data_IF_976421579109
#
_entry.id   IF_976421579109
#
_cell.length_a   1.000
_cell.length_b   1.000
_cell.length_c   1.000
_cell.angle_alpha   90.00
_cell.angle_beta   90.00
_cell.angle_gamma   90.00
#
_symmetry.space_group_name_H-M   'P 1'
#
loop_
_entity.id
_entity.type
_entity.pdbx_description
1 polymer ?
#
# COMPACT_ATOMS: atom_id res chain seq x y z
N UNK A 1 25.20 4.89 -36.20
CA UNK A 1 23.98 4.34 -35.54
C UNK A 1 23.87 3.16 -34.82
N UNK A 2 24.14 3.44 -33.69
CA UNK A 2 23.92 2.40 -32.39
C UNK A 2 23.89 3.22 -31.23
N UNK A 3 22.21 3.52 -30.86
CA UNK A 3 21.78 3.71 -29.40
C UNK A 3 21.52 2.16 -28.54
N UNK A 4 22.49 1.72 -28.17
CA UNK A 4 22.43 0.23 -27.22
C UNK A 4 21.16 0.71 -26.45
N UNK A 5 20.15 0.85 -26.50
CA UNK A 5 18.82 0.35 -25.30
C UNK A 5 18.96 -0.53 -24.71
N UNK A 6 19.57 -0.57 -23.62
CA UNK A 6 19.39 -1.16 -22.48
C UNK A 6 18.17 -0.43 -21.85
N UNK A 7 17.42 -1.23 -21.51
CA UNK A 7 16.11 -1.41 -20.77
C UNK A 7 16.62 -0.25 -19.68
N UNK A 8 15.88 0.48 -18.88
CA UNK A 8 16.22 1.34 -17.48
C UNK A 8 15.77 0.19 -16.54
N UNK A 9 17.18 0.03 -15.82
CA UNK A 9 16.79 -1.04 -14.79
C UNK A 9 15.50 -0.58 -13.80
N UNK A 10 15.10 0.81 -13.66
CA UNK A 10 13.51 1.06 -12.88
C UNK A 10 12.73 0.19 -13.68
N UNK A 11 12.67 0.79 -14.74
CA UNK A 11 11.58 0.06 -15.75
C UNK A 11 11.44 -1.54 -15.49
N UNK A 12 12.63 -1.61 -16.07
CA UNK A 12 13.10 -3.57 -15.73
C UNK A 12 12.12 -4.35 -14.71
N UNK A 13 12.50 -3.75 -12.82
CA UNK A 13 11.87 -4.40 -11.86
C UNK A 13 10.67 -3.81 -12.04
N UNK A 14 10.08 -2.65 -12.40
CA UNK A 14 8.50 -2.11 -12.47
C UNK A 14 7.98 -3.34 -13.07
N UNK A 15 7.94 -3.89 -14.32
CA UNK A 15 7.68 -4.59 -15.38
C UNK A 15 7.95 -5.57 -13.87
N UNK A 16 8.31 -6.47 -13.86
CA UNK A 16 8.75 -7.72 -12.77
C UNK A 16 7.49 -7.46 -11.80
N UNK A 17 8.00 -6.34 -11.00
CA UNK A 17 6.69 -6.26 -9.80
C UNK A 17 5.12 -6.27 -10.25
N UNK A 18 4.87 -5.82 -10.93
CA UNK A 18 3.45 -5.48 -11.81
C UNK A 18 3.38 -7.30 -12.01
N UNK A 19 4.20 -8.35 -12.40
CA UNK A 19 3.83 -9.32 -12.70
C UNK A 19 3.89 -10.22 -11.34
N UNK A 20 4.54 -9.81 -10.14
CA UNK A 20 4.82 -10.91 -9.27
C UNK A 20 4.12 -10.34 -7.89
N UNK A 21 3.65 -8.95 -8.03
CA UNK A 21 3.09 -8.07 -6.34
C UNK A 21 1.80 -8.82 -6.21
N UNK A 22 1.22 -8.85 -7.18
CA UNK A 22 -0.41 -9.33 -6.97
C UNK A 22 -0.83 -10.95 -6.43
N UNK A 23 -0.10 -11.47 -7.00
CA UNK A 23 0.03 -12.77 -6.25
C UNK A 23 0.53 -12.80 -4.72
N UNK A 24 1.99 -12.12 -4.83
CA UNK A 24 2.53 -11.49 -3.10
C UNK A 24 1.40 -11.35 -2.30
N UNK A 25 0.57 -10.56 -2.55
CA UNK A 25 -0.34 -9.55 -1.68
C UNK A 25 -1.55 -10.74 -1.37
N UNK A 26 -1.90 -11.60 -2.42
CA UNK A 26 -2.56 -12.53 -2.52
C UNK A 26 -2.16 -13.72 -1.03
N UNK A 27 -1.25 -13.87 -1.58
CA UNK A 27 -0.44 -14.96 -0.13
C UNK A 27 -0.54 -14.24 1.32
N UNK A 28 0.33 -13.15 1.14
CA UNK A 28 0.10 -12.64 2.37
C UNK A 28 -1.32 -12.10 3.07
N UNK A 29 -2.32 -11.77 2.34
CA UNK A 29 -3.80 -11.47 2.63
C UNK A 29 -4.04 -13.35 3.26
N UNK A 30 -3.95 -14.30 2.67
CA UNK A 30 -4.31 -15.98 2.85
C UNK A 30 -3.44 -15.81 4.57
N UNK A 31 -2.06 -15.62 4.69
CA UNK A 31 -1.34 -15.65 5.78
C UNK A 31 -1.77 -14.78 7.31
N UNK A 32 -2.07 -13.78 6.83
CA UNK A 32 -3.37 -13.08 8.03
C UNK A 32 -4.53 -13.38 8.09
N UNK A 33 -5.12 -13.84 7.38
CA UNK A 33 -6.56 -14.66 7.40
C UNK A 33 -6.18 -16.13 8.27
N UNK A 34 -5.19 -16.57 7.92
CA UNK A 34 -4.98 -17.67 9.04
C UNK A 34 -4.28 -17.65 10.71
N UNK A 35 -3.11 -16.60 10.75
CA UNK A 35 -3.34 -15.80 12.25
C UNK A 35 -4.12 -15.45 12.77
N UNK A 36 -5.06 -14.40 12.37
CA UNK A 36 -6.62 -13.90 12.32
C UNK A 36 -7.44 -14.91 13.34
N UNK A 37 -7.41 -16.25 12.30
CA UNK A 37 -8.35 -17.24 12.79
C UNK A 37 -7.83 -18.19 13.84
N UNK A 38 -6.49 -18.17 14.39
CA UNK A 38 -5.59 -19.29 15.22
C UNK A 38 -6.28 -18.52 16.37
N UNK A 39 -6.45 -17.82 16.81
CA UNK A 39 -6.90 -16.33 17.74
C UNK A 39 -7.90 -17.31 18.59
N UNK A 40 -8.89 -18.48 17.93
CA UNK A 40 -9.82 -18.67 18.78
C UNK A 40 -9.60 -19.62 19.85
N UNK A 41 -9.73 -19.05 21.29
CA UNK A 41 -9.96 -19.50 22.77
C UNK A 41 -8.59 -19.95 23.33
N UNK A 42 -7.54 -20.39 22.89
CA UNK A 42 -6.66 -20.92 24.04
C UNK A 42 -5.52 -20.42 24.15
N UNK A 43 -5.04 -18.85 24.13
CA UNK A 43 -4.23 -18.38 24.33
C UNK A 43 -4.03 -17.63 25.58
N UNK A 44 -3.15 -18.05 26.50
CA UNK A 44 -2.67 -17.15 27.48
C UNK A 44 -2.00 -15.88 26.97
N UNK A 45 -2.04 -14.25 27.84
CA UNK A 45 -2.13 -12.77 27.42
C UNK A 45 -0.83 -13.08 26.53
N UNK A 46 0.38 -13.79 27.43
CA UNK A 46 1.77 -13.62 26.33
C UNK A 46 1.26 -14.03 24.97
N UNK A 47 0.98 -15.50 24.79
CA UNK A 47 0.80 -15.86 23.53
C UNK A 47 0.18 -14.87 22.84
N UNK A 48 -1.09 -14.49 23.20
CA UNK A 48 -1.83 -13.13 22.54
C UNK A 48 -1.43 -12.13 22.45
N UNK A 49 -0.20 -11.39 23.05
CA UNK A 49 0.48 -10.17 22.81
C UNK A 49 1.01 -10.92 21.84
N UNK A 50 1.71 -11.60 21.56
CA UNK A 50 2.80 -12.09 20.59
C UNK A 50 1.95 -12.42 18.85
N UNK A 51 0.92 -12.79 19.31
CA UNK A 51 -0.19 -13.04 18.00
C UNK A 51 -1.03 -11.76 17.58
N UNK A 52 -1.04 -11.29 18.17
CA UNK A 52 -1.26 -9.80 17.69
C UNK A 52 -0.32 -9.24 17.42
N UNK A 53 1.35 -8.91 17.76
CA UNK A 53 1.99 -8.31 16.77
C UNK A 53 2.53 -8.97 15.61
N UNK A 54 2.20 -10.48 15.60
CA UNK A 54 2.63 -11.15 14.13
C UNK A 54 1.30 -10.39 13.16
N UNK A 55 -0.22 -10.40 13.69
CA UNK A 55 -0.75 -10.05 12.82
C UNK A 55 -0.33 -8.44 12.36
N UNK A 56 -0.09 -8.00 13.15
CA UNK A 56 0.60 -6.35 12.80
C UNK A 56 1.57 -6.16 11.50
N UNK A 57 2.35 -7.50 12.20
CA UNK A 57 3.18 -7.17 11.19
C UNK A 57 3.11 -7.65 9.26
N UNK A 58 1.88 -8.43 9.94
CA UNK A 58 1.33 -8.84 8.29
C UNK A 58 0.84 -7.78 7.78
N UNK A 59 0.10 -7.07 8.31
CA UNK A 59 -0.77 -5.71 7.35
C UNK A 59 -0.03 -4.78 7.41
N UNK A 60 1.35 -4.60 7.90
CA UNK A 60 2.21 -3.74 7.54
C UNK A 60 2.72 -4.01 6.53
N UNK A 61 2.88 -5.45 6.13
CA UNK A 61 3.87 -5.56 4.93
C UNK A 61 2.98 -6.19 3.75
N UNK A 62 1.80 -5.98 3.88
CA UNK A 62 0.62 -6.06 2.70
C UNK A 62 0.44 -4.76 2.50
N UNK A 63 0.26 -3.70 3.51
CA UNK A 63 0.20 -2.09 2.94
C UNK A 63 1.53 -2.28 2.55
N UNK A 64 3.35 -2.31 2.72
CA UNK A 64 4.53 -2.11 1.76
C UNK A 64 4.22 -2.65 0.52
N UNK A 65 3.42 -3.67 0.19
CA UNK A 65 3.34 -4.33 -0.96
C UNK A 65 2.27 -3.58 -1.76
N UNK A 66 1.23 -3.24 -1.53
CA UNK A 66 -0.07 -2.41 -2.20
C UNK A 66 1.10 -1.13 -2.60
N UNK A 67 1.52 -0.69 -1.45
CA UNK A 67 2.42 0.60 -1.76
C UNK A 67 3.68 0.51 -3.08
N UNK A 68 4.25 -0.66 -2.92
CA UNK A 68 5.32 -0.81 -4.15
C UNK A 68 4.47 -0.98 -5.38
N UNK A 69 3.31 -1.96 -5.32
CA UNK A 69 2.85 -2.28 -6.71
C UNK A 69 1.91 -0.91 -7.23
N UNK A 70 1.77 0.28 -6.47
CA UNK A 70 1.08 1.19 -6.74
C UNK A 70 1.87 2.01 -7.57
N UNK A 71 3.34 2.07 -6.79
CA UNK A 71 4.93 2.92 -7.81
C UNK A 71 5.02 1.97 -8.81
N UNK A 72 5.24 0.98 -8.96
CA UNK A 72 5.22 0.02 -10.45
C UNK A 72 3.77 0.54 -11.25
N UNK A 73 3.33 0.66 -11.37
CA UNK A 73 1.84 1.61 -11.98
C UNK A 73 2.05 2.66 -12.73
N UNK A 74 2.48 3.49 -11.75
CA UNK A 74 2.46 4.65 -11.98
C UNK A 74 3.58 5.16 -13.03
N UNK A 75 4.47 4.38 -12.82
CA UNK A 75 6.14 4.51 -13.69
C UNK A 75 6.99 5.43 -12.37
N UNK A 76 8.01 5.71 -13.27
CA UNK A 76 8.85 6.20 -12.30
C UNK A 76 8.32 7.89 -12.37
N UNK A 77 7.23 8.61 -12.05
CA UNK A 77 6.52 9.38 -12.29
C UNK A 77 5.68 9.86 -10.99
N UNK A 78 6.27 10.26 -10.32
CA UNK A 78 5.21 11.02 -8.81
C UNK A 78 4.47 9.93 -8.29
N UNK A 79 5.58 9.04 -7.21
CA UNK A 79 5.21 9.13 -5.60
C UNK A 79 5.09 9.98 -4.97
N UNK A 80 3.96 10.72 -4.71
CA UNK A 80 4.20 12.13 -3.88
C UNK A 80 3.77 11.36 -2.61
N UNK A 81 5.48 11.02 -2.03
CA UNK A 81 4.97 10.42 -0.52
C UNK A 81 5.08 11.93 0.56
N UNK A 82 4.49 12.66 0.19
CA UNK A 82 4.72 13.70 0.80
C UNK A 82 3.30 14.77 0.62
N UNK A 83 2.24 14.07 -0.30
CA UNK A 83 0.69 14.59 -0.36
C UNK A 83 0.39 15.10 0.99
N UNK A 84 -0.14 16.15 1.30
CA UNK A 84 -0.51 16.26 2.83
C UNK A 84 -1.80 16.19 2.12
N UNK A 85 -2.60 15.46 3.11
CA UNK A 85 -4.34 15.37 3.22
C UNK A 85 -4.91 17.12 3.07
N UNK A 86 -3.98 17.85 3.34
CA UNK A 86 -4.61 19.06 3.37
C UNK A 86 -4.91 19.90 2.18
N UNK A 87 -4.38 19.17 0.65
CA UNK A 87 -5.22 19.64 -0.35
C UNK A 87 -6.71 19.59 -0.49
N UNK A 88 -7.20 18.05 -0.25
CA UNK A 88 -8.54 17.87 0.00
C UNK A 88 -9.70 18.71 0.95
N UNK A 89 -9.07 18.93 1.92
CA UNK A 89 -9.54 19.83 3.29
C UNK A 89 -9.96 21.13 2.72
N UNK A 90 -8.65 22.25 2.00
CA UNK A 90 -8.75 23.14 1.54
C UNK A 90 -9.97 23.46 0.49
N UNK A 91 -9.73 22.19 -0.69
CA UNK A 91 -10.80 22.28 -1.52
C UNK A 91 -11.87 22.22 -1.36
N UNK A 92 -12.67 21.49 -0.25
CA UNK A 92 -13.89 21.25 0.41
C UNK A 92 -14.56 22.04 1.11
N UNK A 93 -13.20 22.75 1.88
CA UNK A 93 -13.44 24.29 3.02
C UNK A 93 -13.74 25.59 1.74
N UNK A 94 -12.94 25.75 0.64
CA UNK A 94 -13.83 26.79 -0.81
C UNK A 94 -14.61 26.34 -1.33
N UNK A 95 -14.80 24.75 -1.53
CA UNK A 95 -16.15 24.37 -1.73
C UNK A 95 -18.00 24.62 -1.05
N UNK A 96 -17.54 24.65 -0.07
CA UNK A 96 -18.47 24.69 0.57
C UNK A 96 -19.01 26.47 1.28
N UNK A 97 -17.79 27.26 1.30
CA UNK A 97 -18.13 28.37 1.18
C UNK A 97 -18.07 29.21 0.27
N UNK A 98 -17.96 28.83 -1.42
CA UNK A 98 -18.79 29.50 -2.40
C UNK A 98 -20.23 28.95 -2.37
N UNK A 99 -20.77 27.88 -1.68
CA UNK A 99 -22.08 27.36 -1.56
C UNK A 99 -22.58 28.20 -0.52
N UNK A 100 -22.24 28.65 0.37
CA UNK A 100 -22.64 30.03 1.49
C UNK A 100 -22.75 31.28 1.22
N UNK A 101 -21.89 31.53 0.03
CA UNK A 101 -21.52 32.79 -0.58
C UNK A 101 -22.66 33.09 -1.38
N UNK A 102 -23.23 32.51 -1.95
CA UNK A 102 -23.91 32.48 -3.34
C UNK A 102 -25.58 31.92 -3.03
N UNK A 103 -25.79 33.35 -1.68
CA UNK A 103 -27.26 33.39 -1.42
C UNK A 103 -27.49 35.34 -1.35
#
# INVERSE_FOLDING_TARGET
MSTDKTPDPIMALQTRLLGELPDDIAMAREAYHRLAGEAAGIMDAKEFSAHQTACKAALRHLESLIKLLRWACEGAGKVDEDAPEKSNVDQLISEAKRSLGGA
#
